data_IF_290168569324
#
_entry.id   IF_290168569324
#
_cell.length_a   1.000
_cell.length_b   1.000
_cell.length_c   1.000
_cell.angle_alpha   90.00
_cell.angle_beta   90.00
_cell.angle_gamma   90.00
#
_symmetry.space_group_name_H-M   'P 1'
#
loop_
_entity.id
_entity.type
_entity.pdbx_description
1 polymer ?
#
# COMPACT_ATOMS: atom_id res chain seq x y z
N UNK A 1 3.26 3.98 -2.92
CA UNK A 1 3.34 2.76 -3.11
C UNK A 1 4.15 2.12 -3.84
N UNK A 2 5.27 2.58 -4.54
CA UNK A 2 6.37 1.95 -4.67
C UNK A 2 8.04 2.02 -3.74
N UNK A 3 8.31 0.94 -3.39
CA UNK A 3 9.27 0.57 -2.61
C UNK A 3 10.74 0.12 -3.25
N UNK A 4 12.21 0.38 -2.57
CA UNK A 4 13.20 -0.23 -2.82
C UNK A 4 13.26 -1.98 -2.60
N UNK A 5 12.94 -3.11 -3.91
CA UNK A 5 13.17 -4.25 -3.57
C UNK A 5 11.41 -4.91 -4.33
N UNK A 6 10.47 -3.79 -4.02
CA UNK A 6 9.45 -3.90 -4.48
C UNK A 6 9.35 -4.31 -6.35
N UNK A 7 7.58 -5.21 -6.16
CA UNK A 7 7.44 -5.31 -7.63
C UNK A 7 6.32 -3.70 -8.19
N UNK A 8 6.61 -3.51 -9.53
CA UNK A 8 6.53 -2.65 -10.42
C UNK A 8 6.06 -3.55 -11.42
N UNK A 9 4.69 -3.10 -12.45
CA UNK A 9 4.44 -3.22 -13.58
C UNK A 9 3.99 -2.30 -14.75
N UNK A 10 5.57 -2.38 -15.56
CA UNK A 10 5.88 -1.38 -16.58
C UNK A 10 4.94 -1.83 -17.88
N UNK A 11 4.35 -1.15 -18.87
CA UNK A 11 2.95 -2.14 -19.97
C UNK A 11 2.74 -3.40 -19.52
N UNK A 12 2.32 -3.60 -18.21
CA UNK A 12 2.15 -5.18 -17.42
C UNK A 12 3.29 -5.93 -17.60
N UNK A 13 4.15 -5.56 -17.44
CA UNK A 13 5.69 -6.54 -17.41
C UNK A 13 6.11 -6.51 -16.07
N UNK A 14 5.95 -7.41 -15.48
CA UNK A 14 6.30 -7.70 -13.92
C UNK A 14 7.98 -7.10 -13.79
N UNK A 15 8.54 -6.16 -12.97
CA UNK A 15 9.96 -5.47 -12.95
C UNK A 15 9.98 -5.65 -11.31
N UNK A 16 11.50 -5.89 -11.23
CA UNK A 16 11.76 -5.60 -9.50
C UNK A 16 12.63 -4.22 -9.68
N UNK A 17 11.63 -3.31 -8.71
CA UNK A 17 12.39 -1.86 -8.21
C UNK A 17 14.05 -2.12 -7.67
N UNK A 18 14.76 -1.37 -8.42
CA UNK A 18 16.32 -0.96 -7.93
C UNK A 18 16.12 -0.15 -6.72
N UNK A 19 15.76 1.08 -7.17
CA UNK A 19 15.57 2.25 -6.70
C UNK A 19 14.15 3.02 -6.66
N UNK A 20 14.03 3.83 -5.99
CA UNK A 20 12.98 4.92 -6.45
C UNK A 20 12.60 6.00 -5.67
N UNK A 21 12.70 7.08 -5.96
CA UNK A 21 12.28 8.69 -5.16
C UNK A 21 10.91 9.34 -5.45
N UNK A 22 11.20 10.22 -5.57
CA UNK A 22 9.61 11.44 -5.63
C UNK A 22 8.96 11.64 -6.39
N UNK A 23 10.20 11.33 -7.93
CA UNK A 23 9.24 11.11 -9.42
C UNK A 23 10.22 10.12 -10.06
N UNK A 24 10.83 9.32 -9.37
CA UNK A 24 11.46 8.29 -10.51
C UNK A 24 11.45 7.01 -9.89
N UNK A 25 11.65 5.80 -10.51
CA UNK A 25 12.42 5.17 -10.49
C UNK A 25 12.72 4.17 -11.61
N UNK A 26 14.04 3.05 -11.02
CA UNK A 26 14.79 2.32 -11.62
C UNK A 26 14.27 0.76 -11.26
N UNK A 27 14.77 0.05 -12.90
CA UNK A 27 14.38 -1.21 -12.93
C UNK A 27 15.50 -1.94 -13.98
N UNK A 28 16.12 -3.05 -13.64
CA UNK A 28 16.90 -3.49 -14.56
C UNK A 28 16.02 -4.76 -15.35
N UNK A 29 16.30 -4.67 -16.56
CA UNK A 29 15.96 -5.57 -18.02
C UNK A 29 16.73 -6.96 -18.09
N UNK A 30 16.42 -8.03 -17.58
CA UNK A 30 17.18 -8.53 -18.96
C UNK A 30 17.31 -8.94 -19.80
N UNK A 31 17.65 -9.74 -20.67
CA UNK A 31 17.99 -9.66 -22.03
C UNK A 31 16.28 -10.50 -22.54
N UNK A 32 16.44 -11.94 -21.70
CA UNK A 32 14.84 -13.21 -21.99
C UNK A 32 13.79 -11.58 -21.83
N UNK A 33 13.47 -10.65 -21.12
CA UNK A 33 12.42 -9.54 -21.31
C UNK A 33 12.38 -8.43 -22.12
N UNK A 34 13.86 -7.96 -22.29
CA UNK A 34 14.36 -7.17 -23.27
C UNK A 34 13.84 -7.73 -24.71
N UNK A 35 13.92 -8.88 -25.10
CA UNK A 35 13.77 -9.99 -26.14
C UNK A 35 12.46 -10.29 -26.60
N UNK A 36 11.18 -10.31 -25.50
CA UNK A 36 10.44 -11.27 -25.61
C UNK A 36 8.82 -10.18 -25.00
N UNK A 37 9.21 -8.66 -24.81
CA UNK A 37 7.97 -7.77 -24.44
C UNK A 37 8.57 -6.72 -24.94
N UNK A 38 7.81 -5.70 -25.17
CA UNK A 38 7.86 -4.13 -25.70
C UNK A 38 9.08 -2.94 -25.01
N UNK A 39 9.53 -3.53 -23.52
CA UNK A 39 10.42 -3.06 -22.98
C UNK A 39 11.59 -2.51 -23.96
N UNK A 40 11.96 -3.96 -24.39
CA UNK A 40 13.60 -3.67 -25.52
C UNK A 40 13.80 -2.57 -26.35
N UNK A 41 12.08 -2.07 -26.89
CA UNK A 41 12.01 -1.24 -28.15
C UNK A 41 11.76 0.08 -27.92
N UNK A 42 11.54 0.23 -26.20
CA UNK A 42 11.11 1.61 -25.71
C UNK A 42 11.86 3.06 -26.19
N UNK A 43 11.46 4.17 -26.39
CA UNK A 43 12.62 4.88 -26.60
C UNK A 43 12.37 6.08 -25.17
N UNK A 44 13.46 6.71 -25.24
CA UNK A 44 13.47 7.85 -23.92
C UNK A 44 12.46 9.04 -24.38
N UNK A 45 11.67 9.31 -23.43
CA UNK A 45 10.30 9.96 -23.28
C UNK A 45 9.20 9.23 -23.76
N UNK A 46 8.88 7.67 -23.84
CA UNK A 46 7.99 7.15 -24.82
C UNK A 46 7.04 6.86 -23.24
N UNK A 47 5.63 6.87 -23.65
CA UNK A 47 4.99 7.03 -22.22
C UNK A 47 4.84 5.36 -22.01
N UNK A 48 4.77 4.85 -20.51
CA UNK A 48 4.04 3.68 -20.49
C UNK A 48 3.09 3.78 -19.64
N UNK A 49 2.00 2.44 -19.00
CA UNK A 49 1.07 2.55 -17.97
C UNK A 49 2.00 1.93 -17.15
N UNK A 50 2.07 2.15 -15.86
CA UNK A 50 2.27 2.19 -14.55
C UNK A 50 1.03 1.17 -13.16
N UNK A 51 1.67 0.16 -13.17
CA UNK A 51 0.47 -0.52 -11.83
C UNK A 51 1.52 -0.85 -10.70
N UNK A 52 1.35 -0.11 -10.07
CA UNK A 52 1.89 -0.30 -8.90
C UNK A 52 1.49 -1.81 -7.61
N UNK A 53 2.15 -2.01 -6.77
CA UNK A 53 1.94 -3.80 -6.18
C UNK A 53 0.51 -3.06 -5.42
N UNK A 54 -0.68 -3.93 -5.24
CA UNK A 54 -1.80 -3.80 -4.46
C UNK A 54 -0.98 -4.02 -3.38
N UNK A 55 0.04 -4.70 -2.46
CA UNK A 55 0.00 -4.72 -0.62
C UNK A 55 0.16 -3.62 -0.61
N UNK A 56 0.57 -2.18 -1.11
CA UNK A 56 0.75 -1.47 -0.36
C UNK A 56 -0.94 -1.17 -0.31
N UNK A 57 -1.39 -0.94 -1.39
CA UNK A 57 -3.00 -0.53 -0.74
C UNK A 57 -3.86 -1.08 0.44
N UNK A 58 -3.62 -2.50 0.49
CA UNK A 58 -4.48 -3.32 1.55
C UNK A 58 -2.91 -3.30 2.87
N UNK A 59 -1.92 -2.73 3.16
CA UNK A 59 -1.16 -2.70 3.90
C UNK A 59 -2.16 -1.03 4.56
N UNK A 60 -1.92 0.28 3.83
CA UNK A 60 -2.24 1.22 4.17
C UNK A 60 -4.36 1.15 4.75
N UNK A 61 -4.79 0.31 4.10
CA UNK A 61 -6.60 -0.21 4.04
C UNK A 61 -6.54 -0.77 6.04
N UNK A 62 -5.34 -1.96 5.78
CA UNK A 62 -4.93 -2.25 7.33
C UNK A 62 -4.71 -1.14 8.44
N UNK A 63 -4.16 -0.10 8.09
CA UNK A 63 -3.00 0.65 9.25
C UNK A 63 -4.58 1.54 9.31
N UNK A 64 -5.10 2.09 8.51
CA UNK A 64 -6.37 2.89 8.44
C UNK A 64 -7.67 2.38 9.09
N UNK A 65 -7.65 1.44 9.19
CA UNK A 65 -8.90 0.69 9.85
C UNK A 65 -8.83 0.86 11.37
N UNK A 66 -7.31 0.48 11.70
CA UNK A 66 -7.24 0.48 13.16
C UNK A 66 -7.43 1.86 13.92
N UNK A 67 -7.33 3.04 13.49
CA UNK A 67 -8.05 3.97 13.75
C UNK A 67 -9.84 4.00 13.78
N UNK A 68 -10.53 3.63 13.40
CA UNK A 68 -11.70 3.78 13.83
C UNK A 68 -12.06 2.69 14.94
N UNK A 69 -11.53 1.99 15.09
CA UNK A 69 -11.70 0.54 15.98
C UNK A 69 -11.19 1.28 17.55
N UNK A 70 -10.03 2.17 17.44
CA UNK A 70 -10.04 2.67 18.71
C UNK A 70 -10.82 3.74 18.83
N UNK A 71 -11.09 4.60 17.71
CA UNK A 71 -12.04 5.15 18.20
C UNK A 71 -13.59 4.86 18.65
N UNK A 72 -14.08 3.92 18.06
CA UNK A 72 -15.45 3.07 18.68
C UNK A 72 -15.26 2.55 20.40
N UNK A 73 -13.71 2.10 20.65
CA UNK A 73 -13.83 1.37 21.81
C UNK A 73 -13.42 2.30 22.69
N UNK A 74 -12.70 3.92 22.30
CA UNK A 74 -12.98 4.92 23.58
C UNK A 74 -14.32 5.39 23.77
N UNK A 75 -15.29 5.61 22.32
CA UNK A 75 -16.48 5.77 22.41
C UNK A 75 -17.70 5.03 23.35
N UNK A 76 -16.90 3.56 23.58
CA UNK A 76 -17.71 2.36 24.40
C UNK A 76 -17.53 2.59 25.71
N UNK A 77 -16.01 3.24 25.94
CA UNK A 77 -15.62 3.18 27.27
C UNK A 77 -16.29 4.13 28.16
N UNK A 78 -16.65 5.32 27.55
CA UNK A 78 -17.12 6.75 28.58
C UNK A 78 -18.96 6.41 29.12
N UNK A 79 -19.45 4.92 28.81
CA UNK A 79 -20.75 5.26 28.92
C UNK A 79 -21.00 3.94 30.18
N UNK A 80 -19.86 3.95 31.24
CA UNK A 80 -19.96 3.61 32.51
C UNK A 80 -19.72 4.75 33.60
N UNK A 81 -20.89 5.04 34.68
CA UNK A 81 -20.26 6.04 34.99
C UNK A 81 -21.01 5.26 36.63
N UNK A 82 -20.50 6.55 37.78
CA UNK A 82 -21.20 5.71 39.16
C UNK A 82 -22.30 5.85 39.43
N UNK A 83 -23.29 6.21 38.49
CA UNK A 83 -24.14 6.43 38.62
C UNK A 83 -25.25 4.75 38.26
N UNK A 84 -24.59 4.72 37.11
CA UNK A 84 -24.56 3.00 36.41
C UNK A 84 -24.49 2.00 37.09
N UNK A 85 -23.52 2.30 37.92
CA UNK A 85 -22.94 1.01 38.39
C UNK A 85 -23.42 1.10 39.82
N UNK A 86 -24.06 2.11 40.84
CA UNK A 86 -25.10 2.10 41.60
C UNK A 86 -26.58 1.57 41.47
N UNK A 87 -27.41 1.52 40.45
CA UNK A 87 -28.03 1.34 40.08
C UNK A 87 -28.33 -0.23 39.02
N UNK A 88 -26.86 -0.49 38.91
CA UNK A 88 -26.84 -2.33 38.55
C UNK A 88 -26.54 -3.23 39.89
N UNK A 89 -26.50 -2.52 40.96
CA UNK A 89 -26.41 -3.36 42.29
C UNK A 89 -24.73 -3.69 42.58
N UNK A 90 -23.68 -3.19 41.91
CA UNK A 90 -22.05 -3.62 41.92
C UNK A 90 -21.58 -2.63 43.10
N UNK A 91 -22.52 -1.50 43.70
CA UNK A 91 -22.54 -1.08 44.76
C UNK A 91 -22.83 -1.41 45.60
#
# INVERSE_FOLDING_TARGET
YMIKKGSVAVDGISLTINDCGKDFFSVSIIPYSAQHTTIGSKKIGEPVNIETDMIGKFVERFITKKDEGERETKAKQSSIDMAYLAKTGFL
#
